data_IF_197354519968
#
_entry.id   IF_197354519968
#
_cell.length_a   1.000
_cell.length_b   1.000
_cell.length_c   1.000
_cell.angle_alpha   90.00
_cell.angle_beta   90.00
_cell.angle_gamma   90.00
#
_symmetry.space_group_name_H-M   'P 1'
#
loop_
_entity.id
_entity.type
_entity.pdbx_description
1 polymer ?
#
# COMPACT_ATOMS: atom_id res chain seq x y z
N UNK A 1 -10.31 -26.18 -13.96
CA UNK A 1 -9.72 -24.54 -13.83
C UNK A 1 -7.88 -24.64 -13.68
N UNK A 2 -7.40 -25.84 -12.98
CA UNK A 2 -6.33 -25.77 -12.89
C UNK A 2 -5.07 -26.80 -14.27
N UNK A 3 -6.27 -27.74 -14.49
CA UNK A 3 -5.34 -28.16 -15.69
C UNK A 3 -5.68 -27.12 -17.02
N UNK A 4 -6.17 -25.79 -17.34
CA UNK A 4 -6.49 -25.01 -18.17
C UNK A 4 -5.20 -24.38 -17.80
N UNK A 5 -4.83 -23.78 -16.68
CA UNK A 5 -4.12 -23.09 -16.13
C UNK A 5 -2.94 -23.42 -16.87
N UNK A 6 -2.54 -24.81 -16.54
CA UNK A 6 -1.45 -25.59 -17.15
C UNK A 6 -1.27 -25.37 -19.03
N UNK A 7 -2.25 -24.68 -19.14
CA UNK A 7 -2.03 -24.96 -21.15
C UNK A 7 -1.78 -23.27 -21.52
N UNK A 8 -2.60 -22.58 -20.54
CA UNK A 8 -2.20 -20.77 -20.64
C UNK A 8 -1.18 -20.04 -20.11
N UNK A 9 -0.37 -20.88 -19.17
CA UNK A 9 0.77 -20.18 -19.23
C UNK A 9 2.34 -20.86 -19.64
N UNK A 10 2.54 -20.14 -20.91
CA UNK A 10 3.37 -19.98 -21.51
C UNK A 10 4.53 -19.42 -21.80
N UNK A 11 4.21 -17.67 -20.81
CA UNK A 11 5.21 -17.34 -20.76
C UNK A 11 6.22 -17.15 -19.73
N UNK A 12 7.58 -17.19 -19.81
CA UNK A 12 8.63 -17.52 -19.29
C UNK A 12 9.10 -15.67 -18.28
N UNK A 13 8.45 -15.89 -16.92
CA UNK A 13 8.52 -15.07 -16.11
C UNK A 13 8.77 -15.29 -14.57
N UNK A 14 10.07 -15.73 -14.43
CA UNK A 14 10.56 -16.29 -13.11
C UNK A 14 9.73 -15.91 -12.11
N UNK A 15 9.65 -14.37 -11.73
CA UNK A 15 9.10 -13.85 -10.36
C UNK A 15 7.53 -14.04 -10.52
N UNK A 16 7.04 -14.11 -11.36
CA UNK A 16 5.61 -14.05 -11.37
C UNK A 16 5.33 -15.68 -11.19
N UNK A 17 5.98 -16.59 -11.62
CA UNK A 17 5.62 -17.85 -11.38
C UNK A 17 6.41 -18.60 -9.69
N UNK A 18 7.12 -17.62 -9.55
CA UNK A 18 7.85 -17.54 -8.06
C UNK A 18 6.53 -17.25 -6.62
N UNK A 19 6.12 -15.87 -7.14
CA UNK A 19 4.77 -15.74 -6.80
C UNK A 19 3.77 -16.62 -6.64
N UNK A 20 3.30 -17.13 -7.41
CA UNK A 20 2.00 -18.55 -7.73
C UNK A 20 2.59 -19.65 -7.19
N UNK A 21 3.91 -19.62 -6.82
CA UNK A 21 4.19 -21.37 -5.97
C UNK A 21 3.28 -20.63 -4.53
N UNK A 22 4.28 -19.56 -4.38
CA UNK A 22 4.07 -18.92 -2.96
C UNK A 22 2.70 -18.78 -2.50
N UNK A 23 1.59 -18.23 -3.33
CA UNK A 23 0.56 -18.52 -3.10
C UNK A 23 -0.53 -19.75 -2.79
N UNK A 24 0.02 -20.75 -4.13
CA UNK A 24 -0.58 -22.11 -4.19
C UNK A 24 -0.62 -23.25 -2.75
N UNK A 25 1.13 -22.40 -2.27
CA UNK A 25 1.62 -22.83 -1.14
C UNK A 25 0.34 -22.24 0.41
N UNK A 26 0.09 -21.06 0.30
CA UNK A 26 -1.17 -20.49 0.87
C UNK A 26 -2.48 -21.22 0.68
N UNK A 27 -2.93 -21.41 -0.92
CA UNK A 27 -4.38 -21.81 -1.01
C UNK A 27 -4.29 -23.06 -0.36
N UNK A 28 -3.50 -24.40 -0.51
CA UNK A 28 -3.50 -25.62 0.03
C UNK A 28 -3.60 -25.57 1.65
N UNK A 29 -2.87 -24.56 2.61
CA UNK A 29 -3.03 -24.72 3.63
C UNK A 29 -4.53 -23.92 4.45
N UNK A 30 -5.31 -23.09 3.40
CA UNK A 30 -6.27 -22.59 3.50
C UNK A 30 -7.64 -23.95 3.35
N UNK A 31 -7.36 -24.72 2.36
CA UNK A 31 -7.85 -25.24 2.23
C UNK A 31 -7.87 -26.56 3.15
N UNK A 32 -6.66 -27.22 3.98
CA UNK A 32 -6.29 -27.37 4.67
C UNK A 32 -7.66 -27.25 6.06
N UNK A 33 -7.38 -25.76 6.28
CA UNK A 33 -7.97 -24.98 7.73
C UNK A 33 -9.38 -25.08 7.16
N UNK A 34 -9.86 -25.56 5.92
CA UNK A 34 -11.30 -25.32 5.69
C UNK A 34 -11.99 -27.13 5.89
N UNK A 35 -11.26 -28.08 5.67
CA UNK A 35 -11.68 -29.03 5.65
C UNK A 35 -11.77 -29.25 7.32
N UNK A 36 -10.84 -29.20 8.16
CA UNK A 36 -10.93 -28.95 9.24
C UNK A 36 -12.61 -28.68 9.99
N UNK A 37 -12.34 -27.48 9.57
CA UNK A 37 -14.11 -26.70 10.01
C UNK A 37 -15.02 -27.45 9.16
N UNK A 38 -14.88 -28.05 8.33
CA UNK A 38 -16.20 -28.90 7.64
C UNK A 38 -16.23 -30.17 8.39
N UNK A 39 -15.45 -31.00 8.91
CA UNK A 39 -15.55 -32.13 9.38
C UNK A 39 -16.66 -32.17 10.69
N UNK A 40 -16.82 -30.69 11.41
CA UNK A 40 -17.97 -30.95 12.10
C UNK A 40 -19.37 -30.89 11.49
N UNK A 41 -19.14 -29.66 10.92
CA UNK A 41 -20.66 -29.20 10.43
C UNK A 41 -21.31 -29.96 9.44
N UNK A 42 -20.48 -30.11 8.47
CA UNK A 42 -20.31 -30.81 6.76
C UNK A 42 -19.15 -31.90 6.18
N UNK A 43 -19.53 -32.83 7.22
CA UNK A 43 -18.19 -33.66 6.62
C UNK A 43 -18.26 -34.72 5.59
N UNK A 44 -19.45 -34.35 4.74
CA UNK A 44 -19.55 -34.92 3.25
C UNK A 44 -18.98 -33.77 2.45
N UNK A 45 -19.04 -32.86 2.48
CA UNK A 45 -17.61 -31.89 1.87
C UNK A 45 -16.63 -32.05 1.84
N UNK A 46 -16.07 -32.50 3.10
CA UNK A 46 -14.66 -33.05 3.01
C UNK A 46 -13.38 -33.39 1.89
N UNK A 47 -14.20 -34.73 1.54
CA UNK A 47 -13.50 -35.31 0.15
C UNK A 47 -13.73 -34.22 -0.76
N UNK A 48 -14.59 -33.18 -1.42
CA UNK A 48 -14.20 -32.09 -1.91
C UNK A 48 -13.39 -31.53 -1.85
N UNK A 49 -13.18 -30.67 -0.46
CA UNK A 49 -11.60 -29.64 -0.23
C UNK A 49 -10.93 -30.78 -0.50
N UNK A 50 -10.38 -31.68 0.37
CA UNK A 50 -9.41 -32.89 -0.03
C UNK A 50 -8.58 -32.61 -1.34
N UNK A 51 -10.03 -33.03 -2.56
CA UNK A 51 -9.38 -33.58 -3.91
C UNK A 51 -8.79 -32.06 -4.53
N UNK A 52 -9.78 -30.98 -3.64
CA UNK A 52 -9.24 -29.08 -4.66
C UNK A 52 -8.03 -29.29 -3.59
N UNK A 53 -7.43 -29.70 -2.45
CA UNK A 53 -6.27 -29.12 -1.99
C UNK A 53 -5.02 -30.30 -2.31
N UNK A 54 -5.66 -31.58 -3.45
CA UNK A 54 -4.64 -32.74 -3.76
C UNK A 54 -4.05 -31.66 -5.22
N UNK A 55 -5.38 -31.07 -6.25
CA UNK A 55 -5.49 -30.52 -6.70
C UNK A 55 -4.36 -29.53 -6.51
N UNK A 56 -4.41 -28.04 -5.98
CA UNK A 56 -3.18 -27.33 -5.99
C UNK A 56 -2.38 -27.73 -5.02
N UNK A 57 -1.84 -28.86 -4.55
CA UNK A 57 -0.45 -29.19 -4.59
C UNK A 57 0.46 -29.85 -5.31
N UNK A 58 -0.19 -30.55 -6.79
CA UNK A 58 -0.11 -30.92 -7.71
C UNK A 58 0.17 -29.61 -8.78
N UNK A 59 -0.34 -28.97 -9.15
CA UNK A 59 -0.29 -27.70 -10.12
C UNK A 59 0.92 -26.95 -8.84
N UNK A 60 1.36 -26.66 -7.68
CA UNK A 60 2.16 -26.40 -7.30
C UNK A 60 3.47 -27.21 -7.49
N UNK A 61 3.59 -28.19 -7.72
CA UNK A 61 4.45 -29.30 -7.64
C UNK A 61 4.69 -28.44 -9.35
N UNK A 62 3.97 -29.01 -10.63
CA UNK A 62 4.28 -28.61 -11.56
C UNK A 62 4.94 -27.34 -12.16
N UNK A 63 4.12 -25.89 -11.25
CA UNK A 63 4.77 -24.70 -11.26
C UNK A 63 6.07 -24.79 -11.22
N UNK A 64 6.87 -25.13 -9.25
CA UNK A 64 7.99 -25.58 -9.74
C UNK A 64 9.01 -25.96 -10.34
N UNK A 65 8.50 -27.36 -11.47
CA UNK A 65 8.80 -27.99 -11.85
C UNK A 65 9.27 -26.66 -12.87
N UNK A 66 8.92 -26.74 -13.90
CA UNK A 66 8.43 -25.35 -15.25
C UNK A 66 9.24 -24.39 -14.94
N UNK A 67 9.20 -23.85 -13.50
CA UNK A 67 9.77 -22.41 -12.98
C UNK A 67 11.98 -22.62 -12.35
N UNK A 68 11.86 -23.95 -12.38
CA UNK A 68 13.25 -24.31 -12.47
C UNK A 68 14.24 -23.60 -13.20
N UNK A 69 13.76 -24.25 -14.42
CA UNK A 69 14.94 -23.98 -15.67
C UNK A 69 14.75 -22.34 -16.14
N UNK A 70 13.71 -21.63 -15.67
CA UNK A 70 13.52 -20.06 -16.03
C UNK A 70 15.16 -19.61 -16.19
N UNK A 71 15.34 -18.26 -16.64
CA UNK A 71 16.12 -17.53 -16.71
C UNK A 71 15.65 -16.40 -17.51
N UNK A 72 14.78 -16.10 -17.94
CA UNK A 72 14.20 -14.95 -18.70
C UNK A 72 13.88 -14.14 -17.54
N UNK A 73 13.92 -12.65 -18.17
CA UNK A 73 13.48 -11.46 -16.80
C UNK A 73 12.06 -11.45 -16.95
N UNK A 74 11.19 -10.88 -16.07
CA UNK A 74 9.94 -10.69 -15.31
C UNK A 74 9.21 -9.71 -16.44
N UNK A 75 10.04 -8.83 -16.41
CA UNK A 75 9.49 -7.34 -17.31
C UNK A 75 9.04 -7.11 -18.54
N UNK A 76 8.07 -7.03 -18.65
CA UNK A 76 7.26 -6.82 -20.32
C UNK A 76 7.39 -5.94 -20.88
N UNK A 77 9.22 -5.00 -20.97
CA UNK A 77 9.47 -4.33 -22.20
C UNK A 77 9.00 -2.82 -22.08
N UNK A 78 10.32 -1.83 -22.62
CA UNK A 78 9.20 -0.83 -22.67
C UNK A 78 8.49 -0.16 -23.51
N UNK A 79 8.49 -0.82 -24.59
CA UNK A 79 7.26 -0.12 -25.64
C UNK A 79 6.04 -0.36 -24.60
N UNK A 80 5.76 -1.99 -24.22
CA UNK A 80 4.55 -2.44 -23.50
C UNK A 80 4.21 -1.85 -21.92
N UNK A 81 5.31 -1.37 -21.86
CA UNK A 81 5.72 -0.38 -20.37
C UNK A 81 4.61 1.04 -20.69
N UNK A 82 5.03 1.53 -21.39
CA UNK A 82 4.94 3.02 -22.07
C UNK A 82 3.22 2.56 -22.67
N UNK A 83 3.09 1.72 -23.70
CA UNK A 83 1.81 1.51 -23.60
C UNK A 83 0.76 1.51 -22.39
N UNK A 84 1.07 0.39 -21.45
CA UNK A 84 0.25 -0.06 -20.03
C UNK A 84 0.16 1.49 -19.20
N UNK A 85 1.20 2.34 -19.07
CA UNK A 85 0.78 3.51 -18.36
C UNK A 85 -0.03 4.29 -18.90
N UNK A 86 0.12 4.77 -20.39
CA UNK A 86 -0.78 5.52 -21.21
C UNK A 86 -1.98 5.03 -21.05
N UNK A 87 -2.53 3.75 -21.23
CA UNK A 87 -4.12 3.40 -21.69
C UNK A 87 -4.35 2.65 -20.41
N UNK A 88 -3.65 2.10 -19.27
CA UNK A 88 -4.51 1.84 -18.18
C UNK A 88 -4.29 3.04 -17.03
N UNK A 89 -3.21 3.73 -17.03
CA UNK A 89 -2.98 4.24 -15.81
C UNK A 89 -3.52 5.16 -16.07
N UNK A 90 -3.70 5.64 -17.14
CA UNK A 90 -3.80 6.84 -18.44
C UNK A 90 -2.38 8.55 -17.46
N UNK A 91 -1.24 7.73 -17.48
CA UNK A 91 0.25 8.50 -17.09
C UNK A 91 0.59 8.86 -18.65
N UNK A 92 0.54 10.30 -18.72
CA UNK A 92 0.88 10.73 -20.30
C UNK A 92 2.67 10.57 -20.71
N UNK A 93 3.18 10.36 -19.26
CA UNK A 93 4.66 9.91 -19.96
C UNK A 93 5.34 8.53 -19.96
N UNK A 94 6.23 8.56 -21.25
CA UNK A 94 6.33 6.90 -20.99
C UNK A 94 7.99 7.01 -20.34
N UNK A 95 8.13 5.72 -20.26
CA UNK A 95 9.41 5.27 -19.20
C UNK A 95 10.60 5.97 -18.93
N UNK A 96 11.26 6.69 -20.05
CA UNK A 96 12.35 7.24 -20.29
C UNK A 96 12.02 8.74 -19.66
N UNK A 97 10.56 9.63 -19.63
CA UNK A 97 10.31 10.76 -18.83
C UNK A 97 10.01 10.36 -17.65
N UNK A 98 9.38 9.31 -17.17
CA UNK A 98 9.11 8.79 -16.01
C UNK A 98 10.47 8.70 -14.96
N UNK A 99 11.16 8.24 -15.90
CA UNK A 99 13.33 8.24 -15.02
C UNK A 99 13.56 9.61 -14.91
N UNK A 100 13.46 10.26 -15.83
CA UNK A 100 14.03 11.62 -15.41
C UNK A 100 12.79 12.70 -14.25
N UNK A 101 11.54 12.30 -14.37
CA UNK A 101 10.72 12.84 -13.09
C UNK A 101 11.43 12.41 -11.78
N UNK A 102 11.54 10.87 -11.68
CA UNK A 102 12.28 10.29 -10.80
C UNK A 102 13.53 10.66 -10.01
N UNK A 103 14.70 10.76 -10.85
CA UNK A 103 16.01 11.52 -10.29
C UNK A 103 15.61 12.66 -10.36
N UNK A 104 14.99 13.53 -11.22
CA UNK A 104 14.94 14.87 -10.25
C UNK A 104 14.37 15.30 -9.13
N UNK A 105 13.13 14.57 -8.95
CA UNK A 105 12.29 14.25 -7.50
C UNK A 105 13.52 13.94 -6.27
N UNK A 106 14.23 12.91 -7.04
CA UNK A 106 15.12 12.45 -5.60
C UNK A 106 16.33 13.33 -5.58
N UNK A 107 16.86 14.07 -6.04
CA UNK A 107 17.79 15.09 -6.37
C UNK A 107 17.39 16.20 -5.08
N UNK A 108 16.02 16.23 -5.59
CA UNK A 108 15.30 17.49 -4.80
C UNK A 108 15.26 17.04 -3.54
N UNK A 109 14.76 16.17 -3.03
CA UNK A 109 14.21 15.30 -1.98
C UNK A 109 16.01 15.26 -1.08
N UNK A 110 16.64 14.92 -1.83
CA UNK A 110 18.11 14.55 -0.66
C UNK A 110 18.59 16.64 -0.34
N UNK A 111 18.15 16.99 -1.23
CA UNK A 111 18.53 18.53 -1.04
C UNK A 111 17.78 19.54 0.41
N UNK A 112 16.59 18.76 -0.02
CA UNK A 112 15.48 19.15 1.04
C UNK A 112 15.93 18.95 2.29
N UNK A 113 16.24 17.38 2.09
CA UNK A 113 16.64 16.71 3.04
C UNK A 113 17.45 17.57 4.09
N UNK A 114 18.71 17.90 3.18
CA UNK A 114 20.09 18.45 3.93
C UNK A 114 19.83 19.85 4.66
N UNK A 115 18.62 20.38 4.15
CA UNK A 115 18.35 21.81 4.61
C UNK A 115 17.48 21.65 5.62
N UNK A 116 16.72 20.65 5.60
CA UNK A 116 15.74 20.42 7.11
C UNK A 116 16.66 20.01 7.91
N UNK A 117 17.96 18.97 7.89
CA UNK A 117 18.38 18.68 8.96
C UNK A 117 19.35 20.38 9.32
N UNK A 118 19.60 20.80 8.72
CA UNK A 118 20.33 22.01 8.94
C UNK A 118 19.42 22.98 9.51
N UNK A 119 18.23 23.11 9.08
CA UNK A 119 17.19 24.20 10.07
C UNK A 119 17.11 23.62 11.55
N UNK A 120 16.80 22.53 11.53
CA UNK A 120 16.54 21.27 12.49
C UNK A 120 18.38 21.00 13.67
N UNK A 121 19.01 21.40 13.14
CA UNK A 121 20.51 21.09 13.70
C UNK A 121 20.47 21.37 14.91
N UNK A 122 19.35 22.38 15.88
CA UNK A 122 19.33 22.71 17.59
C UNK A 122 17.60 22.38 18.26
N UNK A 123 17.17 21.20 17.43
CA UNK A 123 16.40 20.73 18.09
C UNK A 123 16.56 18.90 18.76
N UNK A 124 15.54 18.65 19.32
CA UNK A 124 16.33 17.37 20.39
C UNK A 124 16.24 16.17 19.00
N UNK A 125 16.37 14.94 19.34
CA UNK A 125 16.08 14.13 18.27
C UNK A 125 14.91 13.61 18.69
N UNK A 126 13.86 12.93 18.01
CA UNK A 126 12.64 12.68 18.55
C UNK A 126 13.28 11.57 18.39
N UNK A 127 12.17 10.74 20.10
CA UNK A 127 12.57 8.85 20.11
C UNK A 127 11.14 8.27 19.69
N UNK A 128 11.06 7.44 19.65
CA UNK A 128 10.49 6.46 19.25
C UNK A 128 9.50 6.47 20.58
N UNK A 129 8.42 6.31 20.33
CA UNK A 129 7.10 6.04 21.74
C UNK A 129 7.80 4.40 21.50
N UNK A 130 7.67 4.23 23.42
CA UNK A 130 8.31 3.30 24.16
C UNK A 130 7.32 2.23 24.64
N UNK A 131 6.03 2.30 24.67
CA UNK A 131 4.78 1.73 25.09
C UNK A 131 3.49 2.25 24.09
N UNK A 132 2.55 0.73 24.35
CA UNK A 132 1.18 1.20 23.16
C UNK A 132 0.56 2.21 24.03
N UNK A 133 0.13 2.68 25.30
CA UNK A 133 -0.58 3.74 25.79
C UNK A 133 0.32 4.77 25.47
N UNK A 134 1.30 5.35 25.17
CA UNK A 134 2.40 6.44 24.22
C UNK A 134 2.12 6.72 23.18
N UNK A 135 2.23 5.29 22.18
CA UNK A 135 1.85 5.73 20.93
C UNK A 135 0.28 6.10 20.28
N UNK A 136 -0.65 5.45 21.42
CA UNK A 136 -1.80 5.91 21.60
C UNK A 136 -2.71 7.55 21.80
N UNK A 137 -1.88 7.70 22.25
CA UNK A 137 -1.77 9.22 22.94
C UNK A 137 -1.44 9.86 21.56
N UNK A 138 -0.22 10.09 21.41
CA UNK A 138 0.73 10.37 20.19
C UNK A 138 -0.26 10.34 19.07
N UNK A 139 -1.07 9.06 18.95
CA UNK A 139 -2.07 9.13 17.47
C UNK A 139 -3.17 9.80 17.48
N UNK A 140 -3.90 10.19 19.02
CA UNK A 140 -4.92 10.65 19.04
C UNK A 140 -4.44 12.39 19.21
N UNK A 141 -3.57 12.88 19.68
CA UNK A 141 -3.06 14.02 19.44
C UNK A 141 -2.48 14.98 18.25
N UNK A 142 -2.03 14.00 17.20
CA UNK A 142 -1.56 14.45 16.10
C UNK A 142 -2.60 14.07 15.33
N UNK A 143 -3.96 13.65 15.44
CA UNK A 143 -5.21 13.48 14.74
C UNK A 143 -5.87 14.82 15.33
N UNK A 144 -6.19 15.29 16.03
CA UNK A 144 -6.87 16.32 16.53
C UNK A 144 -5.66 17.71 15.98
N UNK A 145 -4.77 17.74 16.18
CA UNK A 145 -3.96 18.60 15.92
C UNK A 145 -3.67 18.62 14.05
N UNK A 146 -4.11 17.72 13.26
CA UNK A 146 -3.76 17.97 12.01
C UNK A 146 -5.03 18.65 11.79
N UNK A 147 -6.57 17.91 12.29
CA UNK A 147 -7.98 18.62 11.86
C UNK A 147 -7.87 20.24 12.02
N UNK A 148 -7.33 20.59 13.32
CA UNK A 148 -7.31 21.75 13.60
C UNK A 148 -6.84 22.73 12.95
N UNK A 149 -5.09 21.97 12.49
CA UNK A 149 -4.45 23.02 11.70
C UNK A 149 -5.35 23.18 10.05
N UNK A 150 -5.64 22.29 9.65
CA UNK A 150 -6.46 22.06 8.09
C UNK A 150 -7.63 22.96 8.16
N UNK A 151 -8.04 23.03 9.58
CA UNK A 151 -9.37 23.92 9.71
C UNK A 151 -8.87 25.83 9.67
N UNK A 152 -7.90 26.02 10.47
CA UNK A 152 -7.31 27.60 10.52
C UNK A 152 -6.64 27.66 9.84
N UNK A 153 -5.65 26.83 8.42
CA UNK A 153 -4.99 27.32 7.39
C UNK A 153 -5.77 27.48 6.30
N UNK A 154 -7.11 27.19 6.28
CA UNK A 154 -8.03 27.32 4.88
C UNK A 154 -7.45 26.47 3.41
N UNK A 155 -6.30 25.60 3.92
CA UNK A 155 -5.71 25.04 2.93
C UNK A 155 -6.86 23.85 2.19
N UNK A 156 -8.28 23.33 3.36
CA UNK A 156 -8.75 21.85 3.02
C UNK A 156 -9.78 22.14 3.42
N UNK A 157 -11.04 21.95 2.96
CA UNK A 157 -12.30 21.93 3.64
C UNK A 157 -12.85 20.45 4.44
N UNK A 158 -12.52 20.93 5.71
CA UNK A 158 -13.32 19.60 6.53
C UNK A 158 -14.52 19.55 7.24
N UNK A 159 -15.50 19.10 7.05
CA UNK A 159 -16.95 19.06 6.97
C UNK A 159 -16.42 17.44 8.45
N UNK A 160 -18.02 17.98 8.81
CA UNK A 160 -18.19 16.81 10.05
C UNK A 160 -18.23 15.77 10.18
N UNK A 161 -18.29 15.11 8.87
CA UNK A 161 -18.38 13.63 8.55
C UNK A 161 -16.72 12.76 8.75
N UNK A 162 -15.56 14.06 8.25
CA UNK A 162 -14.33 13.69 8.16
C UNK A 162 -13.76 13.36 9.24
N UNK A 163 -13.32 12.04 9.22
CA UNK A 163 -12.63 11.45 10.37
C UNK A 163 -11.36 10.69 10.39
N UNK A 164 -10.33 10.73 10.71
CA UNK A 164 -9.24 9.64 10.71
C UNK A 164 -9.66 8.87 11.90
N UNK A 165 -8.66 6.90 12.06
CA UNK A 165 -8.67 6.13 12.90
C UNK A 165 -7.93 6.85 14.24
N UNK A 166 -8.19 7.16 15.52
CA UNK A 166 -6.79 7.23 16.44
C UNK A 166 -6.28 5.42 16.74
N UNK A 167 -7.18 4.27 15.88
CA UNK A 167 -6.92 2.78 17.01
C UNK A 167 -5.54 2.68 16.64
N UNK A 168 -4.90 2.23 18.00
CA UNK A 168 -3.50 1.90 17.87
C UNK A 168 -3.69 0.02 18.50
N UNK A 169 -3.99 -0.80 17.88
CA UNK A 169 -4.33 -1.75 18.35
C UNK A 169 -2.86 -2.69 19.14
N UNK A 170 -1.54 -2.99 18.84
CA UNK A 170 -0.76 -3.32 19.01
C UNK A 170 0.39 -2.60 19.11
N UNK A 171 1.58 -3.26 19.88
CA UNK A 171 2.75 -2.21 19.92
C UNK A 171 3.82 -3.13 19.23
N UNK A 172 4.57 -2.53 18.54
CA UNK A 172 5.70 -3.32 17.75
C UNK A 172 6.81 -3.34 18.62
N UNK A 173 7.85 -3.81 19.23
CA UNK A 173 9.05 -3.85 19.46
C UNK A 173 9.69 -3.52 18.63
N UNK A 174 11.54 -2.75 19.11
CA UNK A 174 12.03 -2.43 18.39
C UNK A 174 12.62 -2.68 17.40
N UNK A 175 12.95 -4.54 17.13
CA UNK A 175 13.48 -5.50 16.60
C UNK A 175 12.65 -5.76 15.55
N UNK A 176 11.42 -5.47 15.28
CA UNK A 176 10.67 -5.85 14.25
C UNK A 176 9.66 -4.62 13.81
N UNK A 177 10.40 -3.29 13.63
CA UNK A 177 10.09 -2.10 13.02
C UNK A 177 10.21 -1.77 11.76
N UNK A 178 9.66 -2.03 10.76
CA UNK A 178 9.75 -1.87 9.37
C UNK A 178 9.90 -0.10 9.57
N UNK A 179 10.07 0.41 7.84
CA UNK A 179 10.41 2.02 7.85
C UNK A 179 9.01 3.00 8.58
N UNK A 180 7.61 2.32 8.18
CA UNK A 180 6.80 3.41 8.21
C UNK A 180 6.34 3.01 9.97
N UNK A 181 6.49 2.24 10.19
CA UNK A 181 6.34 1.76 11.99
C UNK A 181 7.64 3.17 12.78
N UNK A 182 8.74 2.68 11.83
CA UNK A 182 9.64 3.88 12.17
C UNK A 182 9.35 5.15 13.00
N UNK A 183 8.93 5.65 11.35
CA UNK A 183 8.37 7.18 10.98
C UNK A 183 7.43 7.52 12.03
N UNK A 184 6.54 6.45 12.12
CA UNK A 184 5.08 7.13 13.46
C UNK A 184 5.55 6.86 14.73
N UNK A 185 6.03 6.09 14.74
CA UNK A 185 6.65 5.94 16.44
C UNK A 185 7.92 7.45 16.84
N UNK A 186 8.60 7.81 15.82
CA UNK A 186 9.03 8.91 16.28
C UNK A 186 7.88 9.87 16.07
N UNK A 187 7.39 9.79 14.94
CA UNK A 187 6.54 11.36 15.44
C UNK A 187 4.92 10.28 14.27
N UNK A 188 3.39 10.59 15.00
CA UNK A 188 2.64 10.60 13.94
C UNK A 188 2.11 11.37 12.92
N UNK A 189 2.51 12.48 12.72
CA UNK A 189 1.96 13.32 12.07
C UNK A 189 2.23 12.96 10.12
N UNK A 190 4.09 13.21 9.74
CA UNK A 190 3.87 12.47 8.39
C UNK A 190 3.06 11.64 8.05
N UNK A 191 2.78 10.24 8.11
CA UNK A 191 1.79 9.34 7.96
C UNK A 191 0.48 9.24 8.07
N UNK A 192 0.05 10.74 8.75
CA UNK A 192 -1.06 11.06 9.10
C UNK A 192 -1.22 12.11 8.46
N UNK A 193 -0.77 12.61 7.62
CA UNK A 193 -0.58 13.87 6.60
C UNK A 193 -0.94 12.58 5.38
N UNK A 194 -0.10 11.68 5.08
CA UNK A 194 -0.38 11.16 3.69
C UNK A 194 -1.98 10.28 3.89
N UNK A 195 -2.47 10.40 5.20
CA UNK A 195 -3.65 9.40 5.28
C UNK A 195 -4.76 10.42 4.68
N UNK A 196 -4.73 11.75 4.11
CA UNK A 196 -5.67 12.48 3.26
C UNK A 196 -6.22 12.10 1.66
N UNK A 197 -5.74 11.08 1.63
CA UNK A 197 -6.49 10.14 0.53
C UNK A 197 -7.65 9.56 1.44
N UNK A 198 -7.42 8.89 2.94
CA UNK A 198 -8.86 8.50 3.47
C UNK A 198 -9.55 9.58 3.44
N UNK A 199 -9.42 10.95 3.81
CA UNK A 199 -9.98 12.29 3.54
C UNK A 199 -11.33 12.04 2.32
N UNK A 200 -10.49 11.91 1.22
CA UNK A 200 -10.67 11.93 -0.09
C UNK A 200 -12.03 10.96 -0.40
N UNK A 201 -11.50 9.44 -0.17
CA UNK A 201 -12.58 8.33 -0.01
C UNK A 201 -13.57 8.38 0.95
N UNK A 202 -14.20 9.09 1.81
CA UNK A 202 -15.04 9.74 2.69
C UNK A 202 -15.83 10.95 1.90
N UNK A 203 -15.71 12.03 1.19
CA UNK A 203 -15.40 12.67 0.60
C UNK A 203 -16.40 11.95 -0.87
N UNK A 204 -15.68 11.03 -1.58
CA UNK A 204 -16.31 9.86 -2.38
C UNK A 204 -17.82 9.34 -1.92
N UNK A 205 -17.83 9.35 -0.68
CA UNK A 205 -19.02 8.54 -0.27
C UNK A 205 -20.57 9.42 -0.44
N UNK A 206 -20.43 10.55 -1.24
CA UNK A 206 -21.40 11.69 -1.06
C UNK A 206 -20.95 12.37 -2.95
N UNK A 207 -20.49 11.64 -3.37
CA UNK A 207 -20.63 11.91 -5.02
C UNK A 207 -21.48 11.50 -5.87
N UNK A 208 -22.69 12.58 -6.08
CA UNK A 208 -23.91 12.50 -6.71
C UNK A 208 -23.43 12.30 -8.55
N UNK A 209 -22.34 12.04 -8.89
CA UNK A 209 -22.15 12.29 -10.69
C UNK A 209 -22.42 10.68 -10.86
N UNK A 210 -22.93 10.92 -12.11
CA UNK A 210 -23.90 10.02 -12.63
C UNK A 210 -22.80 8.87 -13.07
N UNK A 211 -21.87 9.14 -13.41
CA UNK A 211 -21.13 8.01 -13.52
C UNK A 211 -19.24 7.68 -12.70
N UNK A 212 -19.23 8.69 -11.25
CA UNK A 212 -17.92 8.50 -10.64
C UNK A 212 -18.49 8.41 -9.22
N UNK A 213 -19.85 7.85 -9.21
CA UNK A 213 -20.52 8.07 -7.75
C UNK A 213 -20.02 6.40 -7.31
N UNK A 214 -19.69 5.70 -8.34
CA UNK A 214 -20.14 4.28 -7.88
C UNK A 214 -18.41 3.62 -8.20
N UNK A 215 -17.96 2.69 -7.19
CA UNK A 215 -16.73 2.75 -7.51
C UNK A 215 -16.33 1.96 -8.50
N UNK A 216 -15.13 2.32 -9.24
CA UNK A 216 -14.80 0.99 -10.44
C UNK A 216 -14.46 -0.32 -9.83
N UNK A 217 -14.57 -1.34 -10.79
CA UNK A 217 -13.56 -2.54 -10.40
C UNK A 217 -12.48 -2.67 -10.70
N UNK A 218 -11.14 -1.81 -10.77
CA UNK A 218 -9.83 -1.26 -11.19
C UNK A 218 -9.93 0.06 -10.74
N UNK A 219 -8.41 -0.24 -10.09
CA UNK A 219 -8.02 0.76 -9.68
C UNK A 219 -7.11 1.78 -10.47
N UNK A 220 -7.20 2.63 -11.34
CA UNK A 220 -6.93 3.45 -12.56
C UNK A 220 -6.78 4.85 -11.79
N UNK A 221 -6.91 5.49 -10.77
CA UNK A 221 -7.15 6.68 -9.48
C UNK A 221 -5.86 6.44 -8.83
N UNK A 222 -5.25 5.30 -8.72
CA UNK A 222 -3.83 5.22 -7.82
C UNK A 222 -3.15 6.46 -7.76
N UNK A 223 -2.75 6.70 -9.12
CA UNK A 223 -1.42 7.59 -9.11
C UNK A 223 -2.30 9.08 -8.73
N UNK A 224 -3.49 9.54 -9.04
CA UNK A 224 -4.31 10.35 -8.16
C UNK A 224 -4.63 11.11 -6.87
N UNK A 225 -4.85 9.59 -6.72
CA UNK A 225 -5.17 9.29 -5.24
C UNK A 225 -3.44 9.11 -4.12
N UNK A 226 -3.04 8.80 -4.46
CA UNK A 226 -1.41 8.01 -3.66
C UNK A 226 -0.53 9.24 -3.78
N UNK A 227 -0.39 9.81 -5.29
CA UNK A 227 0.57 10.97 -5.60
C UNK A 227 0.02 12.02 -5.20
N UNK A 228 -1.40 12.59 -4.94
CA UNK A 228 -2.01 13.75 -4.59
C UNK A 228 -1.64 13.72 -2.69
N UNK A 229 -1.68 12.23 -2.41
CA UNK A 229 -1.43 12.06 -0.70
C UNK A 229 0.00 12.30 -0.53
N UNK A 230 1.10 12.00 -1.19
CA UNK A 230 2.41 12.46 -1.31
C UNK A 230 2.56 13.79 -1.50
N UNK A 231 2.08 14.30 -2.54
CA UNK A 231 2.25 15.65 -2.86
C UNK A 231 1.54 16.89 -1.60
N UNK A 232 0.69 16.21 -0.52
CA UNK A 232 -0.13 16.89 0.32
C UNK A 232 1.25 17.34 1.59
N UNK A 233 1.72 15.92 1.88
CA UNK A 233 2.66 15.71 3.10
C UNK A 233 3.59 17.17 2.45
N UNK A 234 4.02 17.49 1.32
CA UNK A 234 5.13 18.49 1.30
C UNK A 234 4.28 19.69 1.28
N UNK A 235 3.39 19.86 0.55
CA UNK A 235 2.71 21.14 0.66
C UNK A 235 2.09 21.82 2.46
N UNK A 236 1.44 20.55 3.47
CA UNK A 236 1.71 20.81 4.56
C UNK A 236 2.79 21.00 4.94
N UNK A 237 4.33 20.46 4.76
CA UNK A 237 5.42 20.70 5.42
C UNK A 237 5.87 22.16 5.14
N UNK A 238 5.31 22.50 3.94
CA UNK A 238 5.63 24.14 3.45
C UNK A 238 4.79 25.15 4.12
N UNK A 239 3.59 24.63 4.76
CA UNK A 239 2.47 25.53 4.94
C UNK A 239 2.40 25.54 6.92
N UNK A 240 3.95 24.95 7.53
CA UNK A 240 4.16 24.94 8.89
C UNK A 240 3.27 23.70 9.32
N UNK A 241 2.65 22.86 9.16
CA UNK A 241 2.40 21.55 9.53
C UNK A 241 3.04 20.81 11.25
N UNK A 242 4.33 20.99 10.66
CA UNK A 242 5.35 20.45 11.41
C UNK A 242 6.26 21.82 12.12
N UNK A 243 5.98 22.66 12.26
CA UNK A 243 6.64 23.59 12.64
C UNK A 243 6.70 23.66 14.65
N UNK A 244 5.77 22.88 14.93
CA UNK A 244 5.42 22.86 16.66
C UNK A 244 6.32 21.63 16.44
N UNK A 245 6.87 20.58 16.22
CA UNK A 245 7.16 19.22 16.54
C UNK A 245 8.55 20.02 16.79
#
# INVERSE_FOLDING_TARGET
ILSQAKQNLVVEAKDLWFLGIREKKRESRVLENLADRLAEFHPELVPLVQQAKESVDEFQIWLKQKQSPMTAPSGIGIDNYNWYMKNVHLIPFTWAEQMDIVQRELERALSFLKLEEHRNRKLPELRPAASLEEIRLRRRDAVEYFFEFLRQEDVFTVPDYMQLSTDVRSFIPPDRRDFFVQVTYHDCLPLLCHSFHWLEKQREKFNTHPIRSVPLLYNIWDSRSEGMATGFEEMMLQAGLFDKN
#
